data_IF_790724103401
#
_entry.id   IF_790724103401
#
_cell.length_a   1.000
_cell.length_b   1.000
_cell.length_c   1.000
_cell.angle_alpha   90.00
_cell.angle_beta   90.00
_cell.angle_gamma   90.00
#
_symmetry.space_group_name_H-M   'P 1'
#
loop_
_entity.id
_entity.type
_entity.pdbx_description
1 polymer ?
#
# COMPACT_ATOMS: atom_id res chain seq x y z
N UNK A 1 -41.06 -31.75 35.07
CA UNK A 1 -39.66 -31.80 34.79
C UNK A 1 -39.87 -30.32 33.71
N UNK A 2 -39.44 -29.31 33.95
CA UNK A 2 -39.17 -27.63 32.40
C UNK A 2 -38.27 -27.82 31.73
N UNK A 3 -39.11 -28.06 30.65
CA UNK A 3 -38.51 -28.16 29.33
C UNK A 3 -37.60 -26.52 29.89
N UNK A 4 -35.70 -27.16 29.15
CA UNK A 4 -35.16 -26.27 29.39
C UNK A 4 -35.58 -25.23 27.30
N UNK A 5 -35.58 -23.75 27.61
CA UNK A 5 -35.69 -23.26 26.40
C UNK A 5 -34.54 -22.75 25.82
N UNK A 6 -33.57 -23.25 24.22
CA UNK A 6 -32.13 -22.89 24.20
C UNK A 6 -32.70 -21.43 23.33
N UNK A 7 -32.43 -20.43 23.19
CA UNK A 7 -32.35 -19.23 22.64
C UNK A 7 -30.98 -19.13 22.12
N UNK A 8 -31.16 -19.37 20.76
CA UNK A 8 -30.01 -18.93 19.80
C UNK A 8 -29.88 -17.74 19.59
N UNK A 9 -28.88 -16.99 20.00
CA UNK A 9 -28.97 -15.32 19.50
C UNK A 9 -28.10 -15.42 18.36
N UNK A 10 -28.59 -15.28 17.06
CA UNK A 10 -27.56 -14.77 15.97
C UNK A 10 -26.92 -13.68 16.23
N UNK A 11 -25.96 -13.80 16.39
CA UNK A 11 -24.86 -12.77 16.35
C UNK A 11 -24.82 -11.91 15.04
N UNK A 12 -25.17 -10.56 14.76
CA UNK A 12 -25.10 -9.89 13.47
C UNK A 12 -23.89 -9.54 13.37
N UNK A 13 -22.81 -10.04 13.03
CA UNK A 13 -20.92 -10.04 12.53
C UNK A 13 -21.46 -9.39 11.39
N UNK A 14 -21.75 -8.33 11.04
CA UNK A 14 -21.34 -7.46 10.24
C UNK A 14 -20.02 -6.16 10.66
N UNK A 15 -18.92 -6.84 11.23
CA UNK A 15 -17.64 -6.18 11.68
C UNK A 15 -17.45 -5.25 10.10
N UNK A 16 -17.27 -4.36 10.00
CA UNK A 16 -17.00 -3.52 9.24
C UNK A 16 -15.20 -3.66 9.12
N UNK A 17 -14.93 -4.54 7.66
CA UNK A 17 -13.24 -4.70 8.11
C UNK A 17 -12.50 -3.66 8.05
N UNK A 18 -11.67 -3.79 9.53
CA UNK A 18 -10.67 -2.35 9.48
C UNK A 18 -9.54 -2.59 8.98
N UNK A 19 -9.21 -1.49 8.20
CA UNK A 19 -7.97 -0.99 7.42
C UNK A 19 -7.30 -1.09 7.85
N UNK A 20 -5.89 -1.40 8.58
CA UNK A 20 -4.69 -1.37 9.69
C UNK A 20 -3.67 -0.46 8.44
N UNK A 21 -3.26 1.00 8.29
CA UNK A 21 -1.94 0.93 6.99
C UNK A 21 -1.19 1.85 7.87
N UNK A 22 -0.04 1.57 7.45
CA UNK A 22 1.23 2.65 8.22
C UNK A 22 2.30 2.86 6.88
N UNK A 23 2.84 3.81 7.35
CA UNK A 23 4.18 3.97 6.00
C UNK A 23 5.46 3.83 6.74
N UNK A 24 6.42 2.87 5.86
CA UNK A 24 8.04 3.08 6.05
C UNK A 24 9.16 3.19 4.79
N UNK A 25 9.66 4.00 5.47
CA UNK A 25 11.17 4.08 4.85
C UNK A 25 11.86 2.76 4.80
N UNK A 26 11.76 1.98 4.09
CA UNK A 26 12.56 0.61 3.68
C UNK A 26 13.91 0.56 3.61
N UNK A 27 15.08 1.67 3.20
CA UNK A 27 16.20 2.70 3.04
C UNK A 27 16.31 1.82 2.13
N UNK A 28 16.09 0.17 1.51
CA UNK A 28 16.80 -0.69 0.32
C UNK A 28 16.09 -1.64 0.56
N UNK A 29 15.07 -2.72 -0.31
CA UNK A 29 14.59 -3.42 -0.17
C UNK A 29 15.23 -4.79 -1.72
N UNK A 30 16.41 -4.52 -1.68
CA UNK A 30 16.91 -4.57 -3.26
C UNK A 30 17.00 -5.81 -3.17
N UNK A 31 17.82 -6.38 -2.27
CA UNK A 31 18.08 -8.03 -2.27
C UNK A 31 17.24 -8.79 -1.32
N UNK A 32 17.03 -10.33 -1.02
CA UNK A 32 16.71 -10.79 -0.01
C UNK A 32 16.52 -10.80 1.56
N UNK A 33 18.40 -10.58 1.76
CA UNK A 33 18.58 -10.17 3.31
C UNK A 33 17.76 -9.04 3.76
N UNK A 34 17.49 -7.45 2.81
CA UNK A 34 17.06 -6.65 2.98
C UNK A 34 15.27 -6.60 3.43
N UNK A 35 14.93 -7.28 2.53
CA UNK A 35 13.74 -8.17 2.29
C UNK A 35 13.06 -8.98 3.63
N UNK A 36 14.38 -9.81 4.02
CA UNK A 36 14.04 -9.97 5.18
C UNK A 36 14.35 -9.65 6.83
N UNK A 37 15.05 -8.57 6.70
CA UNK A 37 15.30 -8.13 7.63
C UNK A 37 13.96 -6.84 7.77
N UNK A 38 13.37 -6.21 6.57
CA UNK A 38 11.78 -5.12 7.13
C UNK A 38 10.59 -6.67 7.44
N UNK A 39 10.91 -7.55 6.96
CA UNK A 39 9.83 -8.71 7.28
C UNK A 39 9.53 -9.10 8.67
N UNK A 40 10.95 -9.09 9.16
CA UNK A 40 10.94 -9.06 10.80
C UNK A 40 10.77 -7.98 11.55
N UNK A 41 10.59 -6.87 10.83
CA UNK A 41 10.41 -5.84 11.92
C UNK A 41 9.03 -5.27 11.32
N UNK A 42 7.89 -5.60 10.13
CA UNK A 42 7.06 -5.82 10.04
C UNK A 42 5.84 -6.09 11.11
N UNK A 43 6.59 -8.08 11.09
CA UNK A 43 5.83 -8.80 11.78
C UNK A 43 5.57 -8.66 13.15
N UNK A 44 5.95 -7.30 13.63
CA UNK A 44 5.93 -6.81 15.16
C UNK A 44 4.98 -5.78 15.22
N UNK A 45 4.28 -5.59 13.85
CA UNK A 45 3.05 -4.59 13.25
C UNK A 45 1.96 -5.34 12.94
N UNK A 46 0.52 -5.00 13.65
CA UNK A 46 -0.64 -5.03 13.14
C UNK A 46 -0.88 -4.14 11.98
N UNK A 47 -1.04 -5.06 10.40
CA UNK A 47 -1.05 -4.37 9.35
C UNK A 47 -1.50 -4.92 8.43
N UNK A 48 -2.62 -4.29 7.65
CA UNK A 48 -3.31 -4.89 6.03
C UNK A 48 -1.85 -4.48 5.24
N UNK A 49 -1.84 -3.23 5.44
CA UNK A 49 -1.17 -2.62 3.65
C UNK A 49 -0.01 -1.58 4.54
N UNK A 50 1.32 -1.89 4.36
CA UNK A 50 2.01 -0.59 4.22
C UNK A 50 2.99 -0.45 3.25
N UNK A 51 2.66 0.96 3.39
CA UNK A 51 3.35 2.22 2.24
C UNK A 51 4.48 2.68 2.14
N UNK A 52 5.68 1.69 1.38
CA UNK A 52 6.67 2.03 1.35
C UNK A 52 7.58 2.98 0.76
N UNK A 53 8.81 3.53 1.24
CA UNK A 53 9.19 4.50 0.38
C UNK A 53 11.03 4.21 0.51
N UNK A 54 11.77 4.39 -0.53
CA UNK A 54 13.10 3.87 -0.96
C UNK A 54 13.38 2.12 -0.84
N UNK A 55 12.15 2.06 -1.35
CA UNK A 55 12.59 0.30 -1.66
C UNK A 55 13.62 0.20 -2.90
N UNK A 56 13.87 0.70 -3.86
CA UNK A 56 15.23 0.60 -4.40
C UNK A 56 15.17 -0.55 -5.45
N UNK A 57 14.14 -1.15 -5.62
CA UNK A 57 14.12 -2.11 -6.40
C UNK A 57 13.94 -1.60 -8.11
N UNK A 58 14.39 -1.62 -9.27
CA UNK A 58 14.08 -1.51 -10.61
C UNK A 58 13.07 -1.97 -11.25
N UNK A 59 12.32 -0.93 -11.61
CA UNK A 59 11.00 -1.24 -12.59
C UNK A 59 9.84 -1.39 -11.64
N UNK A 60 8.82 -1.78 -11.87
CA UNK A 60 7.81 -1.79 -11.58
C UNK A 60 7.55 -3.18 -11.81
N UNK A 61 6.52 -3.75 -10.58
CA UNK A 61 6.20 -5.51 -10.70
C UNK A 61 5.24 -5.22 -8.96
N UNK A 62 4.78 -6.87 -9.12
CA UNK A 62 4.15 -7.67 -8.66
C UNK A 62 4.76 -8.73 -8.02
N UNK A 63 4.89 -8.94 -6.24
CA UNK A 63 5.91 -10.06 -6.18
C UNK A 63 5.18 -10.94 -4.95
N UNK A 64 4.42 -11.82 -5.11
CA UNK A 64 3.94 -12.91 -4.29
C UNK A 64 5.39 -13.47 -3.49
N UNK A 65 5.27 -13.47 -1.95
CA UNK A 65 6.08 -13.58 -1.54
C UNK A 65 6.31 -14.96 -0.66
N UNK A 66 7.02 -15.60 -0.39
CA UNK A 66 7.47 -16.58 0.50
C UNK A 66 6.58 -16.67 1.88
N UNK A 67 6.57 -15.15 2.50
CA UNK A 67 6.03 -15.19 3.41
C UNK A 67 4.68 -15.54 3.41
N UNK A 68 3.46 -14.87 2.41
CA UNK A 68 2.59 -15.26 2.39
C UNK A 68 1.76 -13.64 2.27
N UNK A 69 3.03 -12.57 2.35
CA UNK A 69 2.63 -11.36 1.78
C UNK A 69 3.13 -10.72 0.17
N UNK A 70 2.55 -9.64 -0.35
CA UNK A 70 2.48 -9.75 -1.52
C UNK A 70 3.88 -7.79 -1.54
N UNK A 71 4.25 -7.47 -2.22
CA UNK A 71 5.24 -6.67 -2.64
C UNK A 71 4.81 -6.15 -3.77
N UNK A 72 4.21 -4.85 -3.80
CA UNK A 72 4.01 -3.98 -5.25
C UNK A 72 4.93 -2.70 -5.44
N UNK A 73 5.71 -2.84 -6.20
CA UNK A 73 6.62 -1.71 -6.47
C UNK A 73 6.93 -0.74 -7.50
N UNK A 74 6.87 0.55 -7.37
CA UNK A 74 7.49 1.48 -9.23
C UNK A 74 8.73 2.11 -8.67
N UNK A 75 9.39 1.83 -8.98
CA UNK A 75 10.78 2.13 -9.07
C UNK A 75 11.27 2.74 -10.28
N UNK A 76 12.76 3.46 -10.50
CA UNK A 76 13.35 3.86 -11.74
C UNK A 76 13.91 2.45 -12.50
N UNK A 77 14.01 2.55 -14.07
CA UNK A 77 14.22 1.65 -14.66
C UNK A 77 15.93 1.36 -14.68
N UNK A 78 16.38 2.10 -14.58
CA UNK A 78 18.15 1.91 -15.03
C UNK A 78 18.92 2.09 -13.50
N UNK A 79 17.70 2.66 -12.10
CA UNK A 79 18.67 2.52 -11.54
C UNK A 79 18.27 2.00 -9.78
N UNK A 80 18.59 1.64 -9.23
CA UNK A 80 18.20 0.92 -7.95
C UNK A 80 18.35 2.33 -6.61
N UNK A 81 17.75 3.57 -7.02
CA UNK A 81 17.31 4.84 -6.11
C UNK A 81 15.75 4.76 -6.17
N UNK A 82 15.83 5.65 -4.97
CA UNK A 82 13.93 5.68 -4.74
C UNK A 82 13.30 4.22 -4.77
N UNK A 83 12.34 4.72 -4.86
CA UNK A 83 11.32 3.65 -5.52
C UNK A 83 9.67 3.29 -4.28
N UNK A 84 8.87 3.78 -4.35
CA UNK A 84 7.42 3.26 -3.77
C UNK A 84 7.24 2.18 -3.38
N UNK A 85 6.30 1.41 -2.94
CA UNK A 85 5.52 0.50 -2.70
C UNK A 85 4.09 0.11 -1.78
N UNK A 86 3.79 -1.18 -1.76
CA UNK A 86 3.34 -1.34 -0.91
C UNK A 86 3.33 -3.03 -0.65
N UNK A 87 3.54 -2.92 0.44
CA UNK A 87 3.90 -4.52 1.31
C UNK A 87 2.48 -5.02 1.84
N UNK A 88 1.80 -5.94 1.73
CA UNK A 88 0.46 -6.19 1.65
C UNK A 88 0.38 -7.91 2.21
N UNK A 89 -0.86 -7.79 3.04
CA UNK A 89 -1.68 -9.19 3.79
C UNK A 89 -2.24 -9.96 2.42
N UNK A 90 -2.01 -11.03 1.91
CA UNK A 90 -3.04 -11.79 0.95
C UNK A 90 -4.80 -11.48 0.90
N UNK A 91 -5.05 -11.45 1.89
CA UNK A 91 -6.85 -10.96 2.46
C UNK A 91 -6.53 -9.53 1.73
N UNK A 92 -6.01 -8.71 1.36
CA UNK A 92 -6.09 -7.26 1.56
C UNK A 92 -5.41 -7.35 -0.22
N UNK A 93 -4.51 -8.10 -0.93
CA UNK A 93 -3.74 -8.13 -2.24
C UNK A 93 -4.92 -9.10 -3.09
N UNK A 94 -5.81 -9.94 -2.59
CA UNK A 94 -7.15 -10.35 -3.23
C UNK A 94 -8.63 -9.31 -3.47
N UNK A 95 -8.14 -8.17 -2.86
CA UNK A 95 -8.91 -6.89 -2.83
C UNK A 95 -8.97 -5.60 -3.61
N UNK A 96 -7.47 -5.80 -4.38
CA UNK A 96 -6.46 -4.95 -5.07
C UNK A 96 -7.13 -5.03 -6.41
N UNK A 97 -8.16 -3.66 -6.75
CA UNK A 97 -9.13 -3.41 -7.98
C UNK A 97 -7.84 -3.31 -9.08
N UNK A 98 -6.77 -2.75 -8.59
CA UNK A 98 -5.51 -1.86 -9.78
C UNK A 98 -4.79 -1.41 -8.53
N UNK A 99 -3.59 -1.67 -9.31
CA UNK A 99 -1.90 -0.80 -9.02
C UNK A 99 -1.74 -0.14 -10.29
N UNK A 100 -1.25 1.04 -9.81
CA UNK A 100 -0.77 2.28 -10.65
C UNK A 100 0.49 3.00 -10.29
N UNK A 101 1.84 2.23 -10.77
CA UNK A 101 3.05 2.97 -10.64
C UNK A 101 3.09 4.08 -11.35
N UNK A 102 3.11 5.23 -10.34
CA UNK A 102 3.34 6.49 -11.61
C UNK A 102 4.40 6.63 -11.53
N UNK A 103 5.33 7.34 -10.59
CA UNK A 103 6.82 7.06 -10.60
C UNK A 103 7.54 6.33 -9.61
N UNK A 104 9.16 6.53 -9.47
CA UNK A 104 9.99 6.02 -8.46
C UNK A 104 9.36 7.17 -7.18
N UNK A 105 8.92 7.80 -7.22
CA UNK A 105 8.19 8.44 -5.95
C UNK A 105 6.60 8.37 -5.37
N UNK A 106 5.68 7.83 -6.27
CA UNK A 106 4.31 8.32 -6.43
C UNK A 106 3.62 6.62 -6.97
N UNK A 107 3.01 6.14 -6.18
CA UNK A 107 2.62 4.86 -6.48
C UNK A 107 0.66 4.57 -5.77
N UNK A 108 -0.09 4.03 -6.53
CA UNK A 108 -1.53 4.16 -5.74
C UNK A 108 -1.98 2.56 -5.75
N UNK A 109 -2.55 1.80 -5.27
CA UNK A 109 -3.75 1.09 -5.12
C UNK A 109 -4.92 1.52 -4.80
N UNK A 110 -6.05 0.68 -5.56
CA UNK A 110 -7.37 0.96 -5.31
C UNK A 110 -7.85 -0.43 -4.81
N UNK A 111 -8.24 -0.49 -4.12
CA UNK A 111 -8.63 -1.66 -2.77
C UNK A 111 -10.28 -1.74 -2.79
N UNK A 112 -10.98 -3.03 -3.23
CA UNK A 112 -12.25 -3.09 -3.06
C UNK A 112 -12.82 -3.61 -0.94
N UNK A 113 -13.21 -2.57 -0.67
CA UNK A 113 -13.46 -2.39 0.60
C UNK A 113 -14.78 -3.22 0.76
N UNK A 114 -15.73 -3.69 0.47
CA UNK A 114 -16.91 -3.57 0.30
C UNK A 114 -17.79 -3.66 -0.95
N UNK A 115 -18.95 -4.27 -1.34
CA UNK A 115 -19.53 -4.74 -3.31
C UNK A 115 -19.89 -2.73 -3.30
N UNK A 116 -19.56 -1.56 -2.74
CA UNK A 116 -20.16 -0.30 -2.58
C UNK A 116 -19.20 0.23 -2.40
N UNK A 117 -17.71 0.14 -2.08
CA UNK A 117 -17.21 1.15 -1.38
C UNK A 117 -15.78 0.74 -1.80
N UNK A 118 -15.01 1.68 -2.49
CA UNK A 118 -13.62 1.05 -2.99
C UNK A 118 -12.54 2.53 -2.02
N UNK A 119 -11.18 2.14 -1.94
CA UNK A 119 -10.40 3.25 -1.27
C UNK A 119 -8.81 3.07 -1.67
N UNK A 120 -8.59 4.34 -2.42
CA UNK A 120 -7.23 4.56 -2.80
C UNK A 120 -6.08 4.80 -1.65
N UNK A 121 -5.67 4.25 -2.01
CA UNK A 121 -4.19 4.24 -0.91
C UNK A 121 -2.65 5.03 -2.17
N UNK A 122 -1.97 6.14 -2.01
CA UNK A 122 -1.06 6.99 -2.74
C UNK A 122 -0.25 7.12 -1.76
N UNK A 123 0.72 5.88 -2.29
CA UNK A 123 1.72 5.88 -1.30
C UNK A 123 2.71 7.40 -1.88
N UNK A 124 3.68 8.02 -0.97
CA UNK A 124 4.60 8.97 -2.08
C UNK A 124 5.40 9.34 -0.85
N UNK A 125 6.97 9.74 -1.91
CA UNK A 125 8.18 9.84 -1.54
C UNK A 125 8.72 11.30 -1.71
N UNK A 126 8.11 12.56 -1.07
CA UNK A 126 7.96 13.73 -1.42
C UNK A 126 9.92 13.96 -1.56
N UNK A 127 9.79 15.04 -3.38
CA UNK A 127 11.25 15.50 -3.31
C UNK A 127 11.71 16.93 -1.84
N UNK A 128 13.04 16.53 -1.61
CA UNK A 128 13.53 17.57 -0.51
C UNK A 128 13.36 19.00 -1.35
N UNK A 129 13.35 20.09 -0.66
CA UNK A 129 13.69 21.44 -1.09
C UNK A 129 14.69 21.80 -2.07
N UNK A 130 16.32 20.46 -1.47
CA UNK A 130 17.17 20.95 -2.57
C UNK A 130 16.69 20.06 -4.72
N UNK A 131 15.85 19.50 -4.54
CA UNK A 131 15.48 19.85 -5.84
C UNK A 131 15.10 20.78 -6.78
N UNK A 132 15.49 21.14 -8.01
CA UNK A 132 15.24 21.82 -9.12
C UNK A 132 13.20 21.60 -8.94
N UNK A 133 13.12 23.46 -9.05
CA UNK A 133 11.54 23.67 -8.93
C UNK A 133 10.73 23.01 -10.23
N UNK A 134 11.39 22.52 -11.15
CA UNK A 134 10.89 21.63 -12.35
C UNK A 134 10.20 20.62 -11.49
N UNK A 135 11.34 19.79 -11.03
CA UNK A 135 11.01 18.35 -10.45
C UNK A 135 9.93 18.72 -9.87
N UNK A 136 9.81 19.48 -8.64
CA UNK A 136 8.80 20.13 -7.89
C UNK A 136 7.24 19.82 -8.04
N UNK A 137 7.46 20.98 -9.41
CA UNK A 137 5.90 21.24 -10.06
C UNK A 137 5.75 19.75 -11.10
N UNK A 138 6.81 19.04 -11.34
CA UNK A 138 5.93 17.40 -11.82
C UNK A 138 5.27 16.82 -10.73
N UNK A 139 6.22 16.38 -9.63
CA UNK A 139 5.94 15.54 -8.58
C UNK A 139 4.55 16.17 -8.33
N UNK A 140 4.26 17.28 -7.95
CA UNK A 140 2.68 17.65 -7.77
C UNK A 140 1.70 17.33 -8.60
N UNK A 141 2.24 17.82 -10.08
CA UNK A 141 1.01 17.23 -11.34
C UNK A 141 0.98 15.77 -11.32
N UNK A 142 1.72 15.02 -11.09
CA UNK A 142 1.52 13.77 -10.98
C UNK A 142 0.68 13.16 -9.85
N UNK A 143 1.08 13.62 -8.52
CA UNK A 143 0.53 13.56 -7.06
C UNK A 143 -1.01 13.88 -7.72
N UNK A 144 -1.68 15.18 -7.95
CA UNK A 144 -2.64 15.39 -8.23
C UNK A 144 -3.64 14.41 -9.06
N UNK A 145 -2.69 14.11 -10.34
CA UNK A 145 -3.22 12.73 -11.27
C UNK A 145 -3.22 11.72 -10.48
N UNK A 146 -2.92 11.35 -9.37
CA UNK A 146 -2.71 9.72 -8.78
C UNK A 146 -3.76 9.65 -7.77
N UNK A 147 -4.46 11.41 -7.05
CA UNK A 147 -5.38 11.11 -6.29
C UNK A 147 -6.88 11.22 -7.23
N UNK A 148 -6.53 11.92 -8.31
CA UNK A 148 -7.95 12.00 -8.89
C UNK A 148 -8.18 10.55 -9.45
N UNK A 149 -7.42 10.15 -9.90
CA UNK A 149 -7.19 8.65 -10.48
C UNK A 149 -8.29 8.73 -11.69
N UNK A 150 -8.24 7.73 -12.91
CA UNK A 150 -8.81 7.13 -13.79
C UNK A 150 -9.85 6.22 -13.19
N UNK A 151 -10.39 6.19 -12.05
CA UNK A 151 -11.61 5.39 -11.28
C UNK A 151 -12.07 6.15 -10.17
N UNK A 152 -13.38 6.55 -10.36
CA UNK A 152 -13.87 7.03 -8.33
C UNK A 152 -13.44 6.00 -7.66
N UNK A 153 -12.93 6.20 -6.73
CA UNK A 153 -12.48 6.08 -5.19
C UNK A 153 -13.57 6.79 -4.73
N UNK A 154 -14.46 5.69 -3.27
CA UNK A 154 -14.97 6.28 -2.66
C UNK A 154 -14.22 6.91 -1.51
N UNK A 155 -13.00 6.64 -1.26
CA UNK A 155 -12.53 7.37 -0.32
C UNK A 155 -10.63 7.76 -1.07
N UNK A 156 -10.16 8.42 -0.64
CA UNK A 156 -8.27 8.60 -1.33
C UNK A 156 -8.27 8.86 0.34
N UNK A 157 -6.66 8.08 -0.02
CA UNK A 157 -5.85 8.68 1.24
C UNK A 157 -4.44 8.67 0.98
N UNK A 158 -3.70 9.86 1.44
CA UNK A 158 -2.42 10.40 0.63
C UNK A 158 -0.98 9.63 2.09
N UNK A 159 -0.28 8.92 1.56
CA UNK A 159 0.35 8.84 2.86
C UNK A 159 1.88 8.70 2.32
N UNK A 160 3.19 8.26 2.81
CA UNK A 160 4.33 7.83 2.91
C UNK A 160 4.89 9.15 3.79
N UNK A 161 6.32 9.56 2.82
CA UNK A 161 7.31 10.22 3.74
C UNK A 161 7.56 11.40 2.94
N UNK A 162 7.28 12.64 3.35
CA UNK A 162 7.05 14.01 3.09
C UNK A 162 8.06 15.06 3.27
#
# INVERSE_FOLDING_TARGET
>A
MTPATTTTMKIDSKSTPLLNFCTFNARSLLNAGQLADFEDQAARINFDVIGLSEVRRRGTAQLDLSSGYSLFYSGESDQSRNGVGFYMTQNWTARVLKFVPVSSRIASVLLDLDSRKTIRLVQVYAPTTAYDDDVIKSFYKDLDGAIRGSSTATHTIIMGDF
#
